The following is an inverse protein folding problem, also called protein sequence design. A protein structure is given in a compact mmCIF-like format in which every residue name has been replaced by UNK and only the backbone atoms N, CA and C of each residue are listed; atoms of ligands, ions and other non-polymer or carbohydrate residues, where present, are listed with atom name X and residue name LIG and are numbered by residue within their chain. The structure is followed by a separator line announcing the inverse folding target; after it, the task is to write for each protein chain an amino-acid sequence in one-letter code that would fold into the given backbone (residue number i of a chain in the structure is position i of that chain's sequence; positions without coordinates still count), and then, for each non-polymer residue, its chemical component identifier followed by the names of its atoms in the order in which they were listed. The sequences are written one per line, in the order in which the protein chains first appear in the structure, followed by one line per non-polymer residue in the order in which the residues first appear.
data_IF_568070971495
#
_entry.id   IF_568070971495
#
_cell.length_a   1.000
_cell.length_b   1.000
_cell.length_c   1.000
_cell.angle_alpha   90.00
_cell.angle_beta   90.00
_cell.angle_gamma   90.00
#
_symmetry.space_group_name_H-M   'P 1'
#
loop_
_entity.id
_entity.type
_entity.pdbx_description
1 polymer ?
#
# COMPACT_ATOMS: atom_id res chain seq x y z
N UNK A 1 -22.59 1.34 3.09
CA UNK A 1 -21.64 1.74 2.22
C UNK A 1 -20.39 1.62 3.45
N UNK A 2 -19.17 0.95 2.74
CA UNK A 2 -18.00 1.34 3.27
C UNK A 2 -17.07 2.10 3.14
N UNK A 3 -16.77 3.17 4.27
CA UNK A 3 -16.54 4.54 4.02
C UNK A 3 -14.65 4.12 3.21
N UNK A 4 -14.71 5.06 2.21
CA UNK A 4 -13.05 4.97 1.77
C UNK A 4 -12.18 5.68 2.56
N UNK A 5 -12.46 5.67 3.50
CA UNK A 5 -11.39 6.73 5.07
C UNK A 5 -11.47 5.27 5.67
N UNK A 6 -12.09 4.48 5.74
CA UNK A 6 -11.27 3.27 6.56
C UNK A 6 -10.79 2.22 5.27
N UNK A 7 -10.95 2.34 4.15
CA UNK A 7 -10.79 1.31 3.26
C UNK A 7 -9.37 1.52 3.14
N UNK A 8 -9.07 2.70 3.04
CA UNK A 8 -7.46 3.68 3.50
C UNK A 8 -6.72 3.20 3.96
N UNK A 9 -7.45 3.28 5.33
CA UNK A 9 -6.90 3.06 6.94
C UNK A 9 -6.19 1.47 6.97
N UNK A 10 -7.36 0.77 6.67
CA UNK A 10 -7.04 -0.62 6.52
C UNK A 10 -5.90 -1.09 5.58
N UNK A 11 -5.26 -0.29 4.20
CA UNK A 11 -4.93 -0.49 3.45
C UNK A 11 -3.14 -0.30 4.04
N UNK A 12 -3.19 1.48 4.84
CA UNK A 12 -2.04 1.72 5.47
C UNK A 12 -1.81 0.39 6.72
N UNK A 13 -2.52 -0.13 7.53
CA UNK A 13 -1.93 -0.71 8.26
C UNK A 13 -1.99 -1.99 7.78
N UNK A 14 -2.29 -2.72 7.03
CA UNK A 14 -1.48 -3.84 6.12
C UNK A 14 0.00 -3.57 5.77
N UNK A 15 -0.39 -2.67 5.26
CA UNK A 15 1.16 -2.52 4.42
C UNK A 15 2.02 -2.11 5.50
N UNK A 16 1.79 -1.65 6.38
CA UNK A 16 2.97 -1.50 7.62
C UNK A 16 3.51 -2.47 8.86
N UNK A 17 2.25 -3.59 8.05
CA UNK A 17 2.26 -4.94 9.05
C UNK A 17 3.36 -5.80 7.47
N UNK A 18 3.62 -5.94 6.41
CA UNK A 18 4.03 -6.20 5.44
C UNK A 18 3.47 -7.38 4.77
N UNK A 19 2.25 -7.83 5.47
CA UNK A 19 1.67 -8.71 5.00
C UNK A 19 0.75 -7.99 3.54
N UNK A 20 1.09 -9.19 2.80
CA UNK A 20 0.41 -9.27 1.50
C UNK A 20 -1.07 -8.91 1.20
N UNK A 21 -1.91 -9.06 2.27
CA UNK A 21 -3.14 -8.20 2.29
C UNK A 21 -3.43 -6.74 1.91
N UNK A 22 -2.22 -6.12 1.91
CA UNK A 22 -2.33 -4.64 1.37
C UNK A 22 -2.63 -4.85 -0.64
N UNK A 23 -2.13 -5.78 -0.46
CA UNK A 23 -2.61 -6.54 -2.36
C UNK A 23 -3.72 -6.44 -2.41
N UNK A 24 -4.66 -7.38 -2.33
CA UNK A 24 -5.55 -7.78 -2.00
C UNK A 24 -6.75 -6.52 -2.11
N UNK A 25 -6.44 -5.68 -0.95
CA UNK A 25 -7.25 -4.26 -0.99
C UNK A 25 -7.25 -3.59 -1.96
N UNK A 26 -6.29 -2.97 -2.77
CA UNK A 26 -5.53 -2.16 -3.98
C UNK A 26 -6.87 -3.05 -4.98
N UNK A 27 -6.38 -4.07 -5.36
CA UNK A 27 -7.01 -4.90 -5.97
C UNK A 27 -8.40 -5.12 -6.40
N UNK A 28 -9.02 -4.87 -4.62
CA UNK A 28 -10.83 -4.80 -4.76
C UNK A 28 -10.87 -3.62 -4.88
N UNK A 29 -10.51 -2.30 -5.00
CA UNK A 29 -10.63 -1.40 -4.53
C UNK A 29 -9.97 -0.47 -5.58
N UNK A 30 -9.97 -0.55 -6.79
CA UNK A 30 -9.06 0.36 -7.97
C UNK A 30 -9.66 1.73 -8.21
N UNK A 31 -10.59 1.99 -7.91
CA UNK A 31 -11.18 3.50 -7.51
C UNK A 31 -10.75 4.27 -6.57
N UNK A 32 -10.16 3.41 -5.64
CA UNK A 32 -9.59 4.44 -5.11
C UNK A 32 -8.19 4.90 -4.67
N UNK A 33 -8.02 6.05 -4.93
CA UNK A 33 -6.46 6.35 -4.45
C UNK A 33 -5.50 6.07 -3.37
N UNK A 34 -4.45 5.62 -3.31
CA UNK A 34 -3.73 5.34 -2.03
C UNK A 34 -2.39 5.64 -2.45
N UNK A 35 -1.99 6.41 -3.13
CA UNK A 35 -0.86 7.00 -2.87
C UNK A 35 -0.37 7.93 -1.38
N UNK A 36 -1.00 8.45 -0.77
CA UNK A 36 -0.65 9.33 0.44
C UNK A 36 -0.47 7.94 1.29
N UNK A 37 -0.98 6.93 1.14
CA UNK A 37 -1.23 5.75 2.09
C UNK A 37 -0.03 5.44 1.72
N UNK A 38 0.60 5.16 0.81
CA UNK A 38 1.99 4.56 0.21
C UNK A 38 3.17 4.89 0.71
N UNK A 39 3.02 6.63 0.45
CA UNK A 39 3.93 7.52 0.44
C UNK A 39 4.34 7.33 2.26
N UNK A 40 3.11 7.61 3.12
CA UNK A 40 3.35 7.41 4.61
C UNK A 40 4.11 6.29 5.08
N UNK A 41 3.24 4.78 4.77
CA UNK A 41 3.52 3.35 5.11
C UNK A 41 5.25 3.55 4.55
N UNK A 42 5.80 4.03 3.83
CA UNK A 42 6.97 4.02 2.77
C UNK A 42 8.15 4.30 3.67
N UNK A 43 7.52 5.52 4.40
CA UNK A 43 8.23 6.98 5.82
C UNK A 43 8.00 5.81 6.82
N UNK A 44 7.28 5.25 7.48
CA UNK A 44 7.21 4.85 8.44
C UNK A 44 7.98 3.64 8.40
N UNK A 45 8.01 2.72 7.28
CA UNK A 45 9.15 1.61 7.29
C UNK A 45 10.25 1.86 7.50
N UNK A 46 10.63 3.16 6.75
CA UNK A 46 12.22 3.98 6.55
C UNK A 46 12.34 3.83 7.90
N UNK A 47 11.46 4.77 8.74
CA UNK A 47 11.92 4.98 10.13
C UNK A 47 12.35 4.17 10.93
N UNK A 48 11.60 3.21 11.01
CA UNK A 48 11.51 1.33 11.74
C UNK A 48 12.50 0.82 11.19
N UNK A 49 13.25 0.35 10.41
CA UNK A 49 14.15 -0.46 9.82
C UNK A 49 15.46 0.49 9.44
N UNK A 50 15.51 1.36 9.15
CA UNK A 50 16.93 2.43 8.37
C UNK A 50 17.06 1.72 7.11
N UNK A 51 15.87 0.70 6.66
CA UNK A 51 16.81 -0.31 5.62
C UNK A 51 15.85 0.25 4.55
N UNK A 52 16.31 0.10 3.35
CA UNK A 52 15.91 0.29 1.66
C UNK A 52 15.18 -0.51 1.15
N UNK A 53 15.92 -1.90 1.44
CA UNK A 53 15.72 -3.11 0.69
C UNK A 53 14.16 -3.40 1.42
N UNK A 54 14.26 -3.56 2.69
CA UNK A 54 12.68 -3.76 3.28
C UNK A 54 11.38 -2.72 3.11
N UNK A 55 11.49 -1.89 2.77
CA UNK A 55 10.64 -0.56 2.07
C UNK A 55 10.46 -0.88 0.63
N UNK A 56 11.64 -1.30 -0.41
CA UNK A 56 11.45 -1.68 -1.40
C UNK A 56 10.41 -2.78 -1.69
N UNK A 57 10.69 -3.97 -1.11
CA UNK A 57 9.75 -4.85 -1.30
C UNK A 57 8.40 -4.63 -0.86
N UNK A 58 8.01 -3.80 0.31
CA UNK A 58 6.17 -3.89 0.21
C UNK A 58 5.94 -2.56 -0.63
N UNK A 59 7.06 -1.21 -0.79
CA UNK A 59 6.58 -0.29 -1.89
C UNK A 59 6.62 -1.24 -3.45
N UNK A 60 7.51 -1.48 -3.59
CA UNK A 60 7.80 -2.51 -4.74
C UNK A 60 6.49 -3.23 -5.07
N UNK A 61 5.97 -4.69 -4.09
CA UNK A 61 4.71 -4.58 -5.10
C UNK A 61 3.72 -3.51 -4.85
N UNK A 62 3.59 -2.39 -4.21
CA UNK A 62 2.25 -1.19 -4.64
C UNK A 62 2.74 -0.70 -5.85
N UNK A 63 3.53 0.00 -5.94
CA UNK A 63 3.74 -0.18 -7.15
C UNK A 63 3.67 -0.56 -8.45
N UNK A 64 4.11 -1.66 -8.42
CA UNK A 64 3.96 -2.70 -9.21
C UNK A 64 2.55 -2.63 -9.61
N UNK A 65 1.79 -2.99 -8.67
CA UNK A 65 0.13 -2.69 -8.43
C UNK A 65 -0.08 -1.49 -9.19
N UNK A 66 -0.21 -0.41 -8.83
CA UNK A 66 -0.21 0.77 -9.24
C UNK A 66 0.08 1.01 -10.83
N UNK A 67 1.22 0.60 -11.12
CA UNK A 67 1.92 0.19 -12.97
C UNK A 67 1.19 -0.57 -13.73
N UNK A 68 0.51 -1.50 -12.83
CA UNK A 68 0.00 -3.03 -13.66
C UNK A 68 -1.37 -2.78 -13.35
N UNK A 69 -1.87 -1.75 -13.17
CA UNK A 69 -3.70 -1.34 -13.47
C UNK A 69 -3.49 -0.59 -15.04
N UNK A 70 -2.65 -0.51 -15.76
CA UNK A 70 -2.62 -1.17 -17.30
C UNK A 70 -3.17 -2.69 -17.21
N UNK A 71 -4.49 -2.63 -18.02
CA UNK A 71 -5.04 -3.90 -17.97
C UNK A 71 -6.29 -3.86 -16.82
N UNK A 72 -7.59 -3.31 -17.19
CA UNK A 72 -8.73 -3.41 -18.19
C UNK A 72 -8.40 -5.15 -18.28
#
# INVERSE_FOLDING_TARGET
MTDTTDIRRQFLNSLKRGTGEAYFIVKNNPKIDFSNQIIKGALYIFAMTGNVKEIGCNIFLTLFLFQNNALQ
#
